data_IF_137076115609
#
_entry.id   IF_137076115609
#
_cell.length_a   1.000
_cell.length_b   1.000
_cell.length_c   1.000
_cell.angle_alpha   90.00
_cell.angle_beta   90.00
_cell.angle_gamma   90.00
#
_symmetry.space_group_name_H-M   'P 1'
#
loop_
_entity.id
_entity.type
_entity.pdbx_description
1 polymer ?
#
# COMPACT_ATOMS: atom_id res chain seq x y z
N UNK A 1 1.90 15.05 13.74
CA UNK A 1 1.14 15.28 12.21
C UNK A 1 0.38 16.47 12.67
N UNK A 2 0.42 17.34 11.86
CA UNK A 2 -0.27 18.57 11.71
C UNK A 2 -1.35 18.80 10.61
N UNK A 3 -2.94 18.63 11.04
CA UNK A 3 -3.92 18.65 10.02
C UNK A 3 -3.90 20.07 9.78
N UNK A 4 -4.29 20.44 8.49
CA UNK A 4 -4.84 21.61 7.94
C UNK A 4 -5.99 21.89 7.54
N UNK A 5 -6.90 22.68 8.33
CA UNK A 5 -7.90 22.91 8.30
C UNK A 5 -8.56 23.47 6.95
N UNK A 6 -7.94 23.57 6.46
CA UNK A 6 -8.63 24.15 4.42
C UNK A 6 -8.15 23.50 3.42
N UNK A 7 -7.04 21.90 3.38
CA UNK A 7 -6.82 21.50 2.68
C UNK A 7 -5.70 22.38 1.73
N UNK A 8 -4.99 23.20 2.33
CA UNK A 8 -3.93 24.12 1.68
C UNK A 8 -2.54 23.51 2.02
N UNK A 9 -1.65 24.24 0.83
CA UNK A 9 -0.68 23.93 0.15
C UNK A 9 0.34 23.98 1.98
N UNK A 10 1.76 23.12 2.69
CA UNK A 10 2.24 23.63 2.76
C UNK A 10 3.86 24.58 2.31
N UNK A 11 3.73 25.75 2.34
CA UNK A 11 4.68 26.71 1.37
C UNK A 11 6.19 26.99 1.88
N UNK A 12 6.34 26.08 3.12
CA UNK A 12 7.65 25.97 3.41
C UNK A 12 8.04 27.01 4.72
N UNK A 13 7.02 27.61 5.11
CA UNK A 13 7.01 28.57 6.01
C UNK A 13 6.51 28.06 7.21
N UNK A 14 7.39 27.21 8.00
CA UNK A 14 7.26 26.08 9.44
C UNK A 14 6.34 27.00 10.63
N UNK A 15 6.86 28.49 10.82
CA UNK A 15 6.92 28.74 12.18
C UNK A 15 5.05 29.10 12.14
N UNK A 16 4.59 29.66 10.44
CA UNK A 16 3.53 30.48 9.86
C UNK A 16 2.12 29.40 9.91
N UNK A 17 2.60 28.34 9.17
CA UNK A 17 1.58 26.80 9.06
C UNK A 17 1.43 26.43 10.33
N UNK A 18 2.30 26.48 11.12
CA UNK A 18 1.68 25.59 13.04
C UNK A 18 0.76 26.52 13.64
N UNK A 19 0.58 27.68 13.68
CA UNK A 19 -0.50 28.86 14.00
C UNK A 19 -1.70 28.66 13.63
N UNK A 20 -1.42 27.84 12.43
CA UNK A 20 -3.68 28.09 11.14
C UNK A 20 -3.62 26.51 11.99
N UNK A 21 -3.23 25.63 12.21
CA UNK A 21 -3.55 24.65 11.98
C UNK A 21 -3.80 24.07 13.74
N UNK A 22 -4.89 22.99 13.79
CA UNK A 22 -5.32 22.74 14.95
C UNK A 22 -4.59 21.90 15.86
N UNK A 23 -4.06 22.25 17.02
CA UNK A 23 -3.14 22.07 17.97
C UNK A 23 -4.32 20.86 19.01
N UNK A 24 -4.90 20.01 18.21
CA UNK A 24 -4.86 19.21 19.37
C UNK A 24 -3.94 17.77 18.80
N UNK A 25 -2.77 17.80 19.37
CA UNK A 25 -2.07 16.58 19.06
C UNK A 25 -2.60 15.11 18.55
N UNK A 26 -2.58 14.59 18.10
CA UNK A 26 -2.70 12.84 17.65
C UNK A 26 -2.19 12.33 18.72
N UNK A 27 -2.95 11.83 19.37
CA UNK A 27 -2.56 10.61 20.83
C UNK A 27 -2.71 9.47 20.49
N UNK A 28 -2.26 8.49 21.15
CA UNK A 28 -2.49 6.56 20.71
C UNK A 28 -3.88 6.61 21.37
N UNK A 29 -4.79 7.23 22.46
CA UNK A 29 -5.86 7.26 22.65
C UNK A 29 -6.95 7.80 21.31
N UNK A 30 -6.70 8.67 21.12
CA UNK A 30 -7.38 9.25 20.08
C UNK A 30 -7.53 8.43 18.55
N UNK A 31 -6.12 8.09 18.15
CA UNK A 31 -5.96 6.84 17.03
C UNK A 31 -6.71 5.45 17.80
N UNK A 32 -6.43 5.04 18.62
CA UNK A 32 -7.83 4.12 19.04
C UNK A 32 -9.16 4.25 19.05
N UNK A 33 -9.01 5.08 19.74
CA UNK A 33 -10.70 5.35 19.63
C UNK A 33 -11.31 5.56 18.00
N UNK A 34 -10.40 6.21 17.06
CA UNK A 34 -10.87 6.58 15.95
C UNK A 34 -11.19 5.22 15.29
N UNK A 35 -10.24 4.39 15.39
CA UNK A 35 -10.19 2.94 14.93
C UNK A 35 -11.35 1.81 15.46
N UNK A 36 -11.58 1.66 17.25
CA UNK A 36 -12.87 1.22 17.21
C UNK A 36 -14.27 1.81 16.79
N UNK A 37 -14.39 3.14 16.39
CA UNK A 37 -15.23 3.52 15.77
C UNK A 37 -15.13 2.81 14.46
N UNK A 38 -14.70 2.86 13.81
CA UNK A 38 -14.29 2.84 12.23
C UNK A 38 -14.64 1.12 11.99
N UNK A 39 -14.19 0.24 13.23
CA UNK A 39 -14.05 -1.28 13.20
C UNK A 39 -12.82 -1.70 12.82
N UNK A 40 -11.91 -0.99 12.46
CA UNK A 40 -10.79 -1.28 12.12
C UNK A 40 -9.83 -1.96 13.03
N UNK A 41 -8.80 -2.96 12.98
CA UNK A 41 -8.03 -3.24 14.01
C UNK A 41 -6.61 -2.89 13.58
N UNK A 42 -6.53 -2.17 12.77
CA UNK A 42 -5.42 -1.35 12.04
C UNK A 42 -4.80 0.10 11.86
N UNK A 43 -3.81 0.57 11.84
CA UNK A 43 -3.54 1.66 11.42
C UNK A 43 -2.45 1.77 10.31
N UNK A 44 -3.05 3.11 9.36
CA UNK A 44 -1.97 3.14 8.02
C UNK A 44 -1.58 4.84 8.53
N UNK A 45 -0.18 5.04 8.44
CA UNK A 45 0.81 5.88 8.36
C UNK A 45 1.61 6.28 6.84
N UNK A 46 1.13 7.20 6.64
CA UNK A 46 2.03 7.88 5.21
C UNK A 46 3.34 8.56 5.68
N UNK A 47 4.00 7.82 5.20
CA UNK A 47 5.44 8.24 5.07
C UNK A 47 5.63 9.30 4.25
N UNK A 48 4.96 10.42 4.75
CA UNK A 48 5.80 11.87 3.94
C UNK A 48 6.66 12.07 4.47
N UNK A 49 7.31 13.51 4.24
CA UNK A 49 8.39 13.75 4.32
C UNK A 49 8.24 14.63 6.09
N UNK A 50 6.72 13.86 6.93
CA UNK A 50 6.75 14.26 8.11
C UNK A 50 7.53 13.25 8.67
N UNK A 51 8.01 12.23 8.55
CA UNK A 51 9.44 11.47 9.40
C UNK A 51 10.04 12.40 9.58
N UNK A 52 10.74 13.65 9.45
CA UNK A 52 11.76 14.12 9.97
C UNK A 52 11.50 14.34 11.36
N UNK A 53 10.14 14.39 11.89
CA UNK A 53 9.23 14.32 13.36
C UNK A 53 9.20 12.92 13.83
N UNK A 54 10.33 12.53 14.73
CA UNK A 54 10.15 11.27 15.53
C UNK A 54 8.73 11.08 16.27
N UNK A 55 8.22 12.53 16.62
CA UNK A 55 7.00 11.98 16.87
C UNK A 55 5.62 11.20 16.36
N UNK A 56 5.83 11.14 15.01
CA UNK A 56 5.32 10.50 14.31
C UNK A 56 5.32 8.89 14.46
N UNK A 57 6.97 8.72 14.40
CA UNK A 57 7.10 7.60 14.67
C UNK A 57 6.54 6.60 16.00
N UNK A 58 6.65 7.26 17.05
CA UNK A 58 6.68 6.87 18.64
C UNK A 58 4.95 6.96 18.93
N UNK A 59 3.76 7.41 18.46
CA UNK A 59 2.39 7.58 18.13
C UNK A 59 2.03 6.02 17.29
N UNK A 60 3.01 5.85 15.84
CA UNK A 60 2.56 4.50 15.17
C UNK A 60 2.67 3.48 15.88
N UNK A 61 4.27 3.39 16.90
CA UNK A 61 4.37 1.99 17.60
C UNK A 61 3.79 2.14 18.71
N UNK A 62 3.55 3.27 19.46
CA UNK A 62 2.91 3.21 21.02
C UNK A 62 1.92 3.01 20.68
N UNK A 63 0.63 2.66 20.02
CA UNK A 63 -0.84 2.66 19.78
C UNK A 63 -1.00 1.25 19.75
N UNK A 64 -1.69 1.04 20.42
CA UNK A 64 -2.04 -0.75 20.67
C UNK A 64 -3.01 -0.96 19.52
N UNK A 65 -2.78 -0.56 18.64
CA UNK A 65 -3.52 -1.36 17.26
C UNK A 65 -2.59 -2.95 16.80
N UNK A 66 -3.40 -3.64 16.52
CA UNK A 66 -2.81 -5.05 15.87
C UNK A 66 -2.45 -5.10 14.53
N UNK A 67 -2.74 -4.46 13.71
CA UNK A 67 -1.65 -4.06 12.65
C UNK A 67 -1.07 -2.62 12.32
N UNK A 68 -0.43 -2.69 11.83
CA UNK A 68 0.53 -1.28 11.43
C UNK A 68 1.12 -1.54 9.79
N UNK A 69 0.53 -0.08 9.29
CA UNK A 69 0.65 -0.13 7.93
C UNK A 69 1.79 0.78 7.51
N UNK A 70 2.82 0.99 6.71
CA UNK A 70 3.63 2.08 6.40
C UNK A 70 3.14 2.52 4.89
N UNK A 71 2.99 3.65 4.41
CA UNK A 71 2.89 3.78 2.96
C UNK A 71 4.11 4.93 2.96
N UNK A 72 5.15 4.14 1.84
CA UNK A 72 6.20 5.36 2.04
C UNK A 72 6.82 5.25 0.49
N UNK A 73 7.11 6.63 -0.15
CA UNK A 73 8.00 6.36 -1.24
C UNK A 73 9.64 6.08 -1.33
N UNK A 74 9.82 5.56 0.06
CA UNK A 74 11.19 4.92 -0.03
C UNK A 74 12.54 6.43 -0.11
N UNK A 75 12.10 7.78 0.34
CA UNK A 75 13.05 8.79 0.59
C UNK A 75 12.87 8.61 2.36
N UNK A 76 13.59 8.64 3.02
CA UNK A 76 13.86 8.91 4.41
C UNK A 76 14.95 8.78 5.28
N UNK A 77 15.12 8.79 6.29
CA UNK A 77 16.28 8.62 7.08
C UNK A 77 16.01 6.85 7.52
N UNK A 78 17.64 6.77 7.02
CA UNK A 78 18.11 4.85 7.00
C UNK A 78 17.61 4.37 8.48
N UNK A 79 18.26 4.85 9.28
CA UNK A 79 18.66 4.89 10.67
C UNK A 79 17.06 4.86 11.28
N UNK A 80 15.95 5.07 10.73
CA UNK A 80 14.32 5.06 11.32
C UNK A 80 14.31 3.66 10.74
N UNK A 81 14.32 3.04 9.42
CA UNK A 81 13.96 1.68 9.29
C UNK A 81 14.53 0.53 10.10
N UNK A 82 15.64 0.56 10.20
CA UNK A 82 16.21 -0.82 11.53
C UNK A 82 15.26 -0.72 12.60
N UNK A 83 14.56 0.71 12.70
CA UNK A 83 13.61 0.28 13.72
C UNK A 83 12.39 0.33 13.35
N UNK A 84 11.72 0.76 12.48
CA UNK A 84 10.57 -0.03 11.39
C UNK A 84 10.21 -1.05 11.11
N UNK A 85 11.37 -1.63 10.48
CA UNK A 85 10.95 -2.85 9.70
C UNK A 85 10.77 -3.91 11.15
N UNK A 86 11.19 -4.24 11.95
CA UNK A 86 10.70 -5.36 12.66
C UNK A 86 9.03 -5.49 13.07
N UNK A 87 8.70 -3.56 13.66
CA UNK A 87 7.68 -3.50 14.00
C UNK A 87 6.89 -3.10 12.98
N UNK A 88 6.66 -3.14 11.89
CA UNK A 88 5.87 -3.05 10.49
C UNK A 88 5.24 -4.44 10.29
N UNK A 89 3.31 -4.11 10.33
CA UNK A 89 3.29 -5.36 9.55
C UNK A 89 2.87 -5.20 8.01
N UNK A 90 2.95 -4.50 7.61
CA UNK A 90 2.41 -4.22 5.69
C UNK A 90 3.64 -3.06 4.89
N UNK A 91 4.21 -2.88 4.44
CA UNK A 91 4.46 -2.28 3.80
C UNK A 91 4.26 -1.85 2.69
N UNK A 92 3.46 -0.60 2.14
CA UNK A 92 3.18 0.05 0.88
C UNK A 92 3.98 0.91 0.45
N UNK A 93 5.23 0.65 -0.60
CA UNK A 93 5.69 1.24 -1.32
C UNK A 93 4.99 2.04 -2.56
N UNK A 94 5.40 3.44 -2.59
CA UNK A 94 4.63 4.57 -3.30
C UNK A 94 5.76 4.37 -4.59
N UNK A 95 6.16 4.03 -5.32
CA UNK A 95 6.63 4.65 -6.98
C UNK A 95 5.95 5.43 -8.21
N UNK A 96 6.06 6.75 -7.84
CA UNK A 96 5.56 7.13 -9.22
C UNK A 96 6.85 7.91 -10.49
N UNK A 97 6.57 8.11 -11.10
CA UNK A 97 7.35 8.66 -13.14
C UNK A 97 8.60 8.88 -12.54
N UNK A 98 9.62 9.36 -13.43
CA UNK A 98 10.66 9.86 -12.89
C UNK A 98 11.68 9.74 -11.98
N UNK A 99 10.93 9.13 -10.79
CA UNK A 99 11.83 8.77 -9.39
C UNK A 99 11.99 7.64 -9.05
N UNK A 100 13.78 7.45 -8.94
CA UNK A 100 14.75 6.52 -9.29
C UNK A 100 14.13 6.68 -7.40
N UNK A 101 13.91 5.02 -7.13
CA UNK A 101 13.32 4.09 -5.67
C UNK A 101 14.02 4.98 -4.88
N UNK A 102 13.25 5.36 -3.75
CA UNK A 102 14.12 6.03 -2.69
C UNK A 102 15.02 4.82 -2.06
N UNK A 103 16.49 5.41 -1.84
CA UNK A 103 17.41 3.99 -0.96
C UNK A 103 16.18 3.27 0.23
N UNK A 104 15.98 3.22 0.55
CA UNK A 104 15.00 2.20 1.35
C UNK A 104 14.20 1.58 0.88
N UNK A 105 13.94 2.02 -0.57
CA UNK A 105 12.73 1.09 -0.94
C UNK A 105 13.09 -0.67 -1.07
N UNK A 106 14.65 -1.01 -1.48
CA UNK A 106 14.92 -2.19 -1.39
C UNK A 106 15.26 -3.04 -0.25
N UNK A 107 15.83 -2.15 0.96
CA UNK A 107 15.84 -3.23 2.37
C UNK A 107 14.61 -3.12 2.95
N UNK A 108 13.51 -2.02 2.49
CA UNK A 108 11.56 -2.56 3.28
C UNK A 108 11.28 -3.58 1.53
N UNK A 109 12.00 -3.85 0.41
CA UNK A 109 11.05 -5.72 -0.11
C UNK A 109 12.25 -6.29 0.26
N UNK A 110 13.33 -6.79 0.94
CA UNK A 110 14.14 -7.31 1.23
C UNK A 110 14.12 -7.86 3.21
N UNK A 111 13.56 -7.44 3.93
CA UNK A 111 13.04 -7.30 5.05
C UNK A 111 11.68 -7.18 5.83
N UNK A 112 10.81 -6.40 5.15
CA UNK A 112 9.40 -5.85 5.48
C UNK A 112 9.00 -7.76 5.65
N UNK A 113 8.16 -7.60 6.74
CA UNK A 113 6.87 -9.13 6.46
C UNK A 113 5.95 -8.87 5.29
N UNK A 114 5.36 -7.60 5.10
CA UNK A 114 4.38 -7.85 3.87
C UNK A 114 4.46 -6.72 3.29
N UNK A 115 5.03 -7.00 1.58
CA UNK A 115 5.38 -5.64 1.15
C UNK A 115 4.21 -5.30 0.08
N UNK A 116 3.68 -4.32 -0.65
CA UNK A 116 2.99 -3.95 -2.03
C UNK A 116 3.93 -2.78 -2.56
N UNK A 117 3.33 -2.94 -3.45
CA UNK A 117 4.46 -1.69 -4.18
C UNK A 117 3.10 -1.65 -5.25
N UNK A 118 3.07 0.27 -5.44
CA UNK A 118 2.05 0.86 -6.21
C UNK A 118 2.59 1.90 -6.86
N UNK A 119 3.35 1.05 -8.21
CA UNK A 119 3.35 1.97 -9.14
C UNK A 119 2.70 3.17 -9.84
N UNK A 120 2.60 4.31 -9.95
CA UNK A 120 1.92 5.22 -10.89
C UNK A 120 3.01 6.12 -11.79
N UNK A 121 3.16 5.38 -12.73
CA UNK A 121 4.01 5.80 -13.61
C UNK A 121 3.31 6.73 -15.26
N UNK A 122 3.34 7.65 -16.28
CA UNK A 122 2.68 7.71 -17.15
C UNK A 122 3.67 7.46 -18.67
N UNK A 123 4.38 7.01 -18.36
CA UNK A 123 5.90 6.42 -19.20
C UNK A 123 6.23 4.99 -18.99
N UNK A 124 7.60 4.81 -19.67
CA UNK A 124 8.33 3.38 -19.54
C UNK A 124 8.90 3.67 -18.02
N UNK A 125 9.32 2.81 -17.57
CA UNK A 125 9.38 2.33 -16.00
C UNK A 125 10.82 2.68 -16.24
N UNK A 126 11.23 3.40 -15.32
CA UNK A 126 12.65 3.97 -15.22
C UNK A 126 13.58 2.53 -14.85
N UNK A 127 14.91 2.08 -14.93
CA UNK A 127 15.67 0.91 -15.15
C UNK A 127 15.66 0.75 -13.62
N UNK A 128 16.07 1.19 -12.73
CA UNK A 128 15.82 1.29 -11.11
C UNK A 128 14.74 0.79 -10.42
N UNK A 129 13.45 0.64 -10.87
CA UNK A 129 12.70 0.27 -10.58
C UNK A 129 12.26 -1.04 -11.34
N UNK A 130 12.99 -1.16 -11.93
CA UNK A 130 13.09 -2.84 -12.74
C UNK A 130 14.27 -3.93 -12.46
N UNK A 131 15.36 -3.19 -10.88
CA UNK A 131 16.17 -3.82 -10.49
C UNK A 131 15.69 -4.04 -9.29
N UNK A 132 14.65 -3.60 -8.18
CA UNK A 132 14.60 -3.89 -7.19
C UNK A 132 14.16 -5.12 -7.21
N UNK A 133 14.36 -5.79 -5.89
CA UNK A 133 14.39 -7.25 -5.84
C UNK A 133 12.67 -7.78 -5.58
N UNK A 134 11.60 -7.75 -6.43
CA UNK A 134 10.62 -7.72 -6.88
C UNK A 134 10.03 -9.40 -6.54
N UNK A 135 10.89 -10.51 -6.17
CA UNK A 135 10.44 -11.92 -5.73
C UNK A 135 9.88 -11.88 -4.34
N UNK A 136 10.43 -10.40 -3.46
CA UNK A 136 10.19 -10.57 -2.36
C UNK A 136 8.83 -9.79 -1.95
N UNK A 137 8.39 -9.03 -3.00
CA UNK A 137 7.10 -8.18 -3.24
C UNK A 137 6.10 -9.18 -3.08
N UNK A 138 5.14 -9.04 -2.18
CA UNK A 138 3.41 -9.80 -2.40
C UNK A 138 3.06 -9.34 -3.25
N UNK A 139 2.83 -7.86 -4.42
CA UNK A 139 2.11 -7.85 -4.79
C UNK A 139 2.60 -6.32 -5.75
N UNK A 140 2.08 -6.32 -6.86
CA UNK A 140 2.44 -5.15 -7.45
C UNK A 140 1.30 -4.28 -8.29
N UNK A 141 0.55 -3.23 -7.62
CA UNK A 141 -0.13 -2.39 -8.09
C UNK A 141 -0.52 -1.42 -8.72
N UNK A 142 -0.84 -1.57 -10.40
CA UNK A 142 -0.61 -0.36 -11.37
C UNK A 142 -2.07 0.84 -11.15
N UNK A 143 -1.16 1.95 -11.26
CA UNK A 143 -2.03 2.91 -11.19
C UNK A 143 -1.96 4.11 -12.00
N UNK A 144 -2.59 4.23 -13.14
CA UNK A 144 -2.51 5.32 -13.79
C UNK A 144 -2.93 6.86 -13.43
N UNK A 145 -1.42 7.59 -13.52
CA UNK A 145 -1.48 8.97 -13.10
C UNK A 145 -2.51 9.83 -13.91
N UNK A 146 -3.45 10.67 -14.17
CA UNK A 146 -4.02 11.32 -15.02
C UNK A 146 -4.13 12.76 -15.72
N UNK A 147 -4.13 13.13 -16.61
CA UNK A 147 -5.65 12.86 -17.48
C UNK A 147 -5.23 12.07 -19.04
N UNK A 148 -3.78 12.51 -19.48
CA UNK A 148 -4.03 13.11 -21.10
C UNK A 148 -3.23 11.40 -21.78
N UNK A 149 -2.99 10.51 -21.22
CA UNK A 149 -2.46 9.40 -21.59
C UNK A 149 -2.81 7.85 -21.88
N UNK A 150 -4.21 7.80 -21.17
CA UNK A 150 -5.01 6.29 -21.18
C UNK A 150 -6.38 6.84 -20.80
N UNK A 151 -6.77 6.44 -22.45
CA UNK A 151 -8.67 5.52 -22.06
C UNK A 151 -8.54 4.85 -23.23
N UNK A 152 -8.78 3.71 -22.94
CA UNK A 152 -8.90 2.32 -23.76
C UNK A 152 -7.64 1.61 -24.06
N UNK A 153 -7.67 1.83 -25.36
CA UNK A 153 -5.96 0.93 -25.91
C UNK A 153 -4.79 1.29 -25.40
N UNK A 154 -4.32 2.90 -24.95
CA UNK A 154 -3.58 3.54 -24.44
C UNK A 154 -2.97 3.10 -23.13
N UNK A 155 -4.18 3.17 -22.52
CA UNK A 155 -4.03 2.48 -20.94
C UNK A 155 -3.62 0.58 -21.05
N UNK A 156 -4.20 0.35 -21.94
CA UNK A 156 -4.25 -1.85 -21.99
C UNK A 156 -2.76 -1.83 -22.21
N UNK A 157 -2.20 -0.85 -23.51
CA UNK A 157 -0.56 -1.38 -23.63
C UNK A 157 -0.02 -0.88 -22.49
N UNK A 158 -0.25 0.09 -21.85
CA UNK A 158 0.89 0.93 -20.62
C UNK A 158 1.02 -0.71 -19.59
N UNK A 159 -0.40 -0.99 -19.38
CA UNK A 159 -0.69 -2.51 -18.29
C UNK A 159 -0.26 -3.81 -19.02
N UNK A 160 -0.15 -3.68 -19.66
CA UNK A 160 0.25 -4.95 -20.41
C UNK A 160 2.33 -4.70 -20.85
N UNK A 161 2.66 -3.79 -20.88
CA UNK A 161 4.35 -3.27 -21.19
C UNK A 161 4.45 -3.29 -19.90
N UNK A 162 4.00 -2.75 -18.54
CA UNK A 162 4.13 -2.86 -17.06
C UNK A 162 4.61 -4.28 -16.98
N UNK A 163 3.50 -4.89 -16.84
CA UNK A 163 3.20 -6.74 -16.44
C UNK A 163 4.69 -7.65 -17.58
N UNK A 164 4.76 -7.20 -18.34
CA UNK A 164 6.00 -7.53 -19.42
C UNK A 164 7.40 -7.41 -18.69
N UNK A 165 7.51 -6.46 -18.56
CA UNK A 165 8.65 -5.65 -17.54
C UNK A 165 8.57 -6.07 -16.15
N UNK A 166 7.83 -6.43 -15.27
CA UNK A 166 7.60 -6.89 -13.81
C UNK A 166 8.61 -8.55 -14.19
N UNK A 167 8.43 -9.56 -13.14
CA UNK A 167 8.67 -10.75 -13.06
C UNK A 167 7.38 -11.61 -12.96
N UNK A 168 7.27 -12.52 -14.18
CA UNK A 168 6.08 -13.40 -14.32
C UNK A 168 5.21 -14.06 -13.34
N UNK A 169 6.29 -14.17 -12.11
CA UNK A 169 5.49 -14.95 -10.67
C UNK A 169 4.63 -13.89 -9.51
N UNK A 170 5.13 -12.30 -10.05
CA UNK A 170 4.52 -11.27 -9.36
C UNK A 170 3.09 -11.11 -9.31
N UNK A 171 2.12 -11.42 -8.41
CA UNK A 171 0.41 -10.66 -8.42
C UNK A 171 0.87 -9.46 -8.70
N UNK A 172 0.24 -8.99 -10.19
CA UNK A 172 0.15 -7.39 -10.61
C UNK A 172 -1.37 -7.20 -10.45
N UNK A 173 -1.88 -6.48 -9.55
CA UNK A 173 -3.52 -5.44 -9.79
C UNK A 173 -3.18 -4.49 -10.71
N UNK A 174 -3.64 -4.54 -12.12
CA UNK A 174 -4.52 -3.13 -12.91
C UNK A 174 -5.46 -3.05 -12.58
N UNK A 175 -5.58 -1.65 -13.55
CA UNK A 175 -7.21 -1.00 -13.92
C UNK A 175 -7.93 -2.36 -14.18
N UNK A 176 -7.45 -3.15 -15.07
CA UNK A 176 -8.17 -4.13 -15.72
C UNK A 176 -8.45 -5.31 -14.67
N UNK A 177 -7.42 -5.65 -14.06
CA UNK A 177 -7.46 -6.76 -13.26
C UNK A 177 -8.44 -7.03 -12.32
N UNK A 178 -9.43 -7.35 -13.09
CA UNK A 178 -11.22 -7.24 -12.57
C UNK A 178 -11.93 -7.90 -11.14
N UNK A 179 -11.27 -9.31 -11.69
CA UNK A 179 -11.36 -10.38 -10.40
C UNK A 179 -10.45 -11.51 -10.21
N UNK A 180 -10.99 -12.17 -9.34
CA UNK A 180 -10.07 -13.18 -9.12
C UNK A 180 -11.33 -14.50 -9.23
N UNK A 181 -11.34 -15.24 -9.75
CA UNK A 181 -11.70 -16.22 -10.46
C UNK A 181 -11.51 -18.12 -9.70
N UNK A 182 -12.69 -18.53 -9.48
CA UNK A 182 -12.46 -19.98 -8.71
C UNK A 182 -11.88 -20.87 -10.49
N UNK A 183 -10.76 -21.60 -10.22
CA UNK A 183 -9.59 -22.32 -10.97
C UNK A 183 -10.33 -23.48 -11.59
N UNK A 184 -11.34 -23.62 -10.71
CA UNK A 184 -12.36 -25.40 -11.34
C UNK A 184 -13.88 -25.19 -11.70
N UNK A 185 -14.32 -23.73 -11.01
CA UNK A 185 -15.77 -23.55 -11.38
C UNK A 185 -15.96 -22.53 -12.44
N UNK A 186 -14.66 -21.40 -12.29
CA UNK A 186 -15.04 -19.99 -13.11
C UNK A 186 -15.66 -19.04 -12.53
N UNK A 187 -15.89 -19.53 -11.38
CA UNK A 187 -16.78 -18.82 -10.49
C UNK A 187 -16.13 -16.74 -9.59
N UNK A 188 -16.18 -16.32 -10.16
CA UNK A 188 -16.11 -14.95 -9.75
C UNK A 188 -16.09 -14.79 -8.28
N UNK A 189 -14.79 -14.92 -7.36
CA UNK A 189 -14.62 -14.80 -6.11
C UNK A 189 -14.34 -13.77 -5.35
N UNK A 190 -13.66 -12.45 -6.27
CA UNK A 190 -13.55 -11.84 -5.49
C UNK A 190 -13.37 -11.19 -6.74
N UNK A 191 -14.44 -9.81 -7.09
CA UNK A 191 -14.29 -8.61 -7.50
C UNK A 191 -13.38 -7.68 -7.38
N UNK A 192 -13.21 -6.54 -8.47
CA UNK A 192 -12.08 -5.74 -8.31
C UNK A 192 -12.35 -4.56 -9.12
N UNK A 193 -12.11 -3.53 -8.82
CA UNK A 193 -12.36 -2.22 -10.09
C UNK A 193 -12.32 -1.35 -9.57
N UNK A 194 -11.59 -0.02 -9.89
CA UNK A 194 -11.12 0.98 -9.40
C UNK A 194 -11.04 1.64 -8.16
N UNK A 195 -10.04 0.71 -7.75
CA UNK A 195 -9.16 0.89 -6.21
C UNK A 195 -10.59 0.36 -5.23
N UNK A 196 -12.23 -0.55 -5.90
CA UNK A 196 -13.09 -1.02 -5.08
C UNK A 196 -12.84 -2.66 -4.71
N UNK A 197 -12.80 -3.29 -3.75
CA UNK A 197 -13.47 -4.91 -4.03
C UNK A 197 -14.45 -5.27 -3.28
N UNK A 198 -15.11 -6.04 -3.79
CA UNK A 198 -15.92 -6.78 -3.41
C UNK A 198 -15.80 -8.37 -3.24
N UNK A 199 -15.79 -9.28 -2.17
CA UNK A 199 -16.13 -10.62 -2.34
C UNK A 199 -17.63 -11.49 -2.72
N UNK A 200 -17.94 -12.17 -3.85
CA UNK A 200 -18.79 -12.74 -4.30
C UNK A 200 -18.89 -14.17 -4.24
N UNK A 201 -18.03 -15.35 -4.43
CA UNK A 201 -18.45 -16.48 -4.42
C UNK A 201 -17.11 -16.84 -3.24
N UNK A 202 -16.57 -16.29 -2.32
CA UNK A 202 -15.06 -16.38 -1.33
C UNK A 202 -15.71 -16.84 -0.51
N UNK A 203 -15.75 -17.95 0.35
CA UNK A 203 -16.29 -18.34 1.99
C UNK A 203 -14.48 -18.46 2.11
N UNK A 204 -14.54 -16.81 2.58
CA UNK A 204 -12.97 -16.37 3.74
C UNK A 204 -13.35 -17.22 5.05
N UNK A 205 -13.80 -18.30 5.52
CA UNK A 205 -13.22 -18.48 6.85
C UNK A 205 -12.84 -20.01 6.11
N UNK A 206 -13.49 -20.45 5.44
CA UNK A 206 -13.16 -21.96 4.57
C UNK A 206 -11.69 -21.93 3.62
N UNK A 207 -11.92 -20.96 3.00
CA UNK A 207 -10.79 -20.82 1.95
C UNK A 207 -11.03 -21.15 0.91
N UNK A 208 -12.22 -21.45 0.47
CA UNK A 208 -13.38 -22.10 -0.48
C UNK A 208 -14.26 -21.69 -1.25
N UNK A 209 -14.22 -21.42 -2.75
CA UNK A 209 -15.15 -21.48 -3.31
C UNK A 209 -16.65 -21.72 -2.85
N UNK A 210 -17.29 -20.83 -2.52
CA UNK A 210 -18.94 -21.08 -2.35
C UNK A 210 -19.88 -21.80 -3.33
N UNK A 211 -19.49 -21.42 -4.52
CA UNK A 211 -20.17 -21.92 -6.10
C UNK A 211 -19.50 -23.71 -6.13
N UNK A 212 -18.75 -24.27 -5.99
CA UNK A 212 -18.23 -25.31 -6.41
C UNK A 212 -17.06 -26.06 -5.06
N UNK A 213 -16.90 -25.06 -3.69
CA UNK A 213 -16.58 -26.28 -3.00
C UNK A 213 -14.71 -26.75 -3.03
N UNK A 214 -14.55 -25.69 -4.06
CA UNK A 214 -12.89 -26.05 -4.74
C UNK A 214 -12.04 -25.00 -3.82
N UNK A 215 -10.93 -25.71 -2.80
CA UNK A 215 -10.19 -24.81 -2.47
C UNK A 215 -9.82 -24.19 -3.38
N UNK A 216 -9.34 -22.37 -2.91
CA UNK A 216 -9.33 -21.55 -4.02
C UNK A 216 -8.29 -20.77 -3.17
N UNK A 217 -7.14 -20.53 -3.09
CA UNK A 217 -6.00 -19.71 -2.57
C UNK A 217 -6.32 -18.12 -3.20
N UNK A 218 -7.63 -17.53 -2.83
CA UNK A 218 -7.15 -15.79 -3.32
C UNK A 218 -6.02 -15.78 -2.59
N UNK A 219 -4.94 -15.24 -3.03
CA UNK A 219 -3.89 -14.60 -2.57
C UNK A 219 -4.21 -13.18 -2.18
N UNK A 220 -5.66 -13.13 -1.16
CA UNK A 220 -5.81 -12.02 -0.52
C UNK A 220 -4.57 -11.74 0.00
N UNK A 221 -3.46 -10.76 0.45
CA UNK A 221 -2.80 -9.98 1.41
C UNK A 221 -3.53 -10.17 3.03
N UNK A 222 -3.58 -11.55 3.10
CA UNK A 222 -3.88 -11.37 4.79
C UNK A 222 -2.57 -12.23 5.22
N UNK A 223 -1.62 -10.89 6.20
CA UNK A 223 -1.72 -11.56 7.65
C UNK A 223 -2.09 -12.41 8.25
N UNK A 224 -1.51 -13.43 8.42
CA UNK A 224 -1.45 -15.02 9.41
C UNK A 224 -0.58 -14.32 10.71
N UNK A 225 -1.73 -13.65 11.37
CA UNK A 225 -1.33 -14.10 12.80
C UNK A 225 -1.50 -15.64 13.39
N UNK A 226 0.09 -15.97 13.51
CA UNK A 226 0.18 -17.54 13.83
C UNK A 226 0.40 -16.94 15.33
N UNK A 227 -0.71 -17.38 16.60
CA UNK A 227 -1.16 -18.14 17.22
C UNK A 227 -2.28 -18.78 17.87
N UNK A 228 -1.82 -20.23 17.78
CA UNK A 228 -2.65 -21.21 18.20
C UNK A 228 -2.40 -23.02 17.77
#
# INVERSE_FOLDING_TARGET
>A
MVGSRDGATFDGHTPADEQRSFQRPISSTLVTTAAQRCGVDGWCANWSAALHDPIGIDLLLGTPLRYRCVVTSGYGKPELLERLIPCIDAWVLLIADDDVPGPVCEPILQFGKHVEVVIGCSGQPHQALLNLPWQEAAAAHLQPRRPHAAVGVELQQWEQDMCRSLPPSLPVYHSQHSTTFCPQCGAELVWRHGGRSRIDQWDEERGICRSCGHPSSIRSAKFRDTTS
#
